data_IF_962719931048
#
_entry.id   IF_962719931048
#
_cell.length_a   1.000
_cell.length_b   1.000
_cell.length_c   1.000
_cell.angle_alpha   90.00
_cell.angle_beta   90.00
_cell.angle_gamma   90.00
#
_symmetry.space_group_name_H-M   'P 1'
#
loop_
_entity.id
_entity.type
_entity.pdbx_description
1 polymer ?
#
# COMPACT_ATOMS: atom_id res chain seq x y z
N UNK A 1 -36.64 -33.15 -8.90
CA UNK A 1 -36.73 -32.36 -8.30
C UNK A 1 -37.08 -30.63 -9.17
N UNK A 2 -37.58 -30.14 -9.45
CA UNK A 2 -37.46 -28.37 -10.38
C UNK A 2 -38.36 -27.53 -9.86
N UNK A 3 -39.36 -28.52 -8.77
CA UNK A 3 -40.62 -27.95 -8.28
C UNK A 3 -39.93 -26.51 -7.02
N UNK A 4 -39.08 -26.60 -6.51
CA UNK A 4 -38.59 -25.76 -5.71
C UNK A 4 -37.95 -23.84 -6.17
N UNK A 5 -37.08 -24.17 -7.22
CA UNK A 5 -36.89 -22.97 -7.67
C UNK A 5 -37.91 -22.37 -8.56
N UNK A 6 -39.31 -22.64 -9.43
CA UNK A 6 -39.71 -21.97 -9.93
C UNK A 6 -40.79 -21.44 -8.47
N UNK A 7 -40.91 -21.73 -7.24
CA UNK A 7 -41.32 -21.27 -6.35
C UNK A 7 -40.48 -19.56 -5.84
N UNK A 8 -39.57 -19.97 -6.22
CA UNK A 8 -38.46 -18.82 -5.76
C UNK A 8 -38.88 -18.00 -6.68
N UNK A 9 -38.76 -18.12 -8.11
CA UNK A 9 -38.88 -17.13 -9.11
C UNK A 9 -40.27 -16.29 -9.30
N UNK A 10 -41.47 -16.90 -8.49
CA UNK A 10 -42.49 -16.79 -9.05
C UNK A 10 -42.71 -15.51 -7.73
N UNK A 11 -42.36 -16.06 -6.82
CA UNK A 11 -42.45 -14.91 -5.32
C UNK A 11 -41.81 -13.79 -5.78
N UNK A 12 -40.54 -13.33 -5.81
CA UNK A 12 -40.06 -12.45 -6.26
C UNK A 12 -41.08 -11.43 -7.12
N UNK A 13 -41.60 -12.16 -8.24
CA UNK A 13 -42.85 -11.23 -9.37
C UNK A 13 -43.75 -10.53 -8.86
N UNK A 14 -44.33 -10.75 -7.75
CA UNK A 14 -45.13 -10.19 -7.20
C UNK A 14 -44.93 -9.28 -6.31
N UNK A 15 -43.92 -8.85 -6.03
CA UNK A 15 -43.58 -7.80 -4.72
C UNK A 15 -43.72 -6.39 -5.41
N UNK A 16 -44.16 -5.57 -4.67
CA UNK A 16 -44.35 -4.14 -5.42
C UNK A 16 -42.92 -3.68 -5.77
N UNK A 17 -42.76 -2.81 -6.73
CA UNK A 17 -41.60 -2.57 -7.65
C UNK A 17 -40.49 -1.91 -6.81
N UNK A 18 -41.25 -0.85 -5.70
CA UNK A 18 -40.67 -0.14 -4.53
C UNK A 18 -39.77 -1.27 -3.48
N UNK A 19 -40.10 -2.15 -3.18
CA UNK A 19 -39.60 -3.20 -2.57
C UNK A 19 -38.26 -4.37 -2.94
N UNK A 20 -38.42 -4.16 -4.52
CA UNK A 20 -37.42 -4.21 -5.42
C UNK A 20 -35.90 -3.54 -5.48
N UNK A 21 -36.44 -1.95 -5.36
CA UNK A 21 -35.61 -0.77 -5.62
C UNK A 21 -34.96 -0.89 -3.96
N UNK A 22 -35.92 -1.14 -2.65
CA UNK A 22 -35.26 -1.39 -1.77
C UNK A 22 -34.25 -2.27 -1.81
N UNK A 23 -34.33 -3.60 -1.89
CA UNK A 23 -33.51 -4.33 -2.22
C UNK A 23 -32.21 -4.15 -3.33
N UNK A 24 -32.43 -3.76 -4.35
CA UNK A 24 -31.08 -3.73 -5.10
C UNK A 24 -30.93 -2.17 -4.48
N UNK A 25 -31.33 -1.51 -3.68
CA UNK A 25 -30.38 -0.48 -2.99
C UNK A 25 -29.48 -0.83 -1.95
N UNK A 26 -30.09 -1.43 -1.35
CA UNK A 26 -29.76 -2.38 -0.15
C UNK A 26 -28.43 -3.08 -0.85
N UNK A 27 -28.54 -4.16 -1.82
CA UNK A 27 -27.06 -4.82 -2.82
C UNK A 27 -26.35 -3.81 -3.11
N UNK A 28 -26.45 -2.79 -3.46
CA UNK A 28 -25.40 -1.72 -3.81
C UNK A 28 -24.70 -1.12 -2.77
N UNK A 29 -25.10 -0.99 -1.38
CA UNK A 29 -24.95 -0.43 -0.26
C UNK A 29 -23.32 -1.25 0.30
N UNK A 30 -24.05 -2.39 0.27
CA UNK A 30 -22.89 -3.96 0.66
C UNK A 30 -21.20 -3.67 -0.41
N UNK A 31 -21.37 -3.80 -1.68
CA UNK A 31 -20.56 -3.13 -2.05
C UNK A 31 -19.45 -2.01 -2.05
N UNK A 32 -19.94 -1.04 -0.87
CA UNK A 32 -19.11 -0.13 -0.70
C UNK A 32 -18.47 -0.07 0.45
N UNK A 33 -18.15 -1.52 0.78
CA UNK A 33 -16.96 -1.41 1.95
C UNK A 33 -15.93 -1.23 1.19
N UNK A 34 -15.27 0.10 2.58
CA UNK A 34 -13.97 0.74 2.07
C UNK A 34 -12.83 0.21 2.09
N UNK A 35 -12.32 0.45 0.90
CA UNK A 35 -10.94 0.00 0.62
C UNK A 35 -9.83 -0.11 2.18
N UNK A 36 -9.26 -0.90 2.54
CA UNK A 36 -8.71 -0.83 3.71
C UNK A 36 -7.28 0.19 3.54
N UNK A 37 -7.01 1.46 4.18
CA UNK A 37 -6.55 1.90 4.41
C UNK A 37 -5.48 1.33 5.05
N UNK A 38 -4.43 0.58 4.11
CA UNK A 38 -3.03 0.51 5.02
C UNK A 38 -2.87 1.30 5.78
N UNK A 39 -2.56 0.98 7.35
CA UNK A 39 -2.56 1.40 8.83
C UNK A 39 -0.67 2.27 8.27
N UNK A 40 -1.17 3.68 7.82
CA UNK A 40 0.27 4.56 8.17
C UNK A 40 0.52 4.03 8.84
N UNK A 41 1.85 3.80 8.82
CA UNK A 41 2.44 3.78 10.41
C UNK A 41 2.39 5.31 11.44
N UNK A 42 2.14 5.41 12.33
CA UNK A 42 1.63 6.31 13.00
C UNK A 42 3.06 7.09 13.71
N UNK A 43 3.98 6.30 13.57
CA UNK A 43 5.50 7.00 13.92
C UNK A 43 5.94 7.69 12.70
N UNK A 44 6.46 9.20 14.06
CA UNK A 44 6.59 10.46 12.64
C UNK A 44 7.88 9.85 12.06
N UNK A 45 7.93 10.37 10.30
CA UNK A 45 9.36 9.90 9.38
C UNK A 45 10.59 10.92 9.80
N UNK A 46 11.38 9.70 10.35
CA UNK A 46 12.82 9.98 10.42
C UNK A 46 13.99 9.77 9.82
N UNK A 47 13.69 10.88 8.20
CA UNK A 47 14.48 11.09 7.52
C UNK A 47 16.37 11.10 7.73
N UNK A 48 17.42 10.32 7.00
CA UNK A 48 18.40 10.64 6.57
C UNK A 48 19.28 10.54 5.57
N UNK A 49 19.84 11.55 5.04
CA UNK A 49 20.84 11.35 3.42
C UNK A 49 21.85 10.33 3.90
N UNK A 50 21.89 9.54 2.76
CA UNK A 50 23.50 8.90 2.88
C UNK A 50 23.60 8.98 1.20
N UNK A 51 25.16 9.36 1.49
CA UNK A 51 25.96 10.10 0.61
C UNK A 51 27.39 9.71 0.48
N UNK A 52 27.89 10.19 -0.85
CA UNK A 52 29.44 9.73 -0.84
C UNK A 52 30.64 10.94 -1.17
N UNK A 53 29.56 11.81 -0.36
CA UNK A 53 30.63 13.02 -0.56
C UNK A 53 31.09 12.78 0.96
N UNK A 54 32.27 12.91 1.26
CA UNK A 54 32.89 12.98 2.70
C UNK A 54 32.58 12.17 3.31
N UNK A 55 32.30 10.68 2.66
CA UNK A 55 31.65 9.41 3.66
C UNK A 55 32.02 8.37 3.14
N UNK A 56 32.80 7.34 3.60
CA UNK A 56 32.89 6.07 2.92
C UNK A 56 31.98 5.13 2.97
N UNK A 57 30.39 5.37 3.86
CA UNK A 57 29.56 4.64 4.11
C UNK A 57 29.11 3.87 2.40
N UNK A 58 29.12 4.30 1.17
CA UNK A 58 28.86 3.95 -0.20
C UNK A 58 29.71 3.15 -0.99
N UNK A 59 30.98 2.79 0.04
CA UNK A 59 32.01 2.71 -1.40
C UNK A 59 32.01 0.75 -1.56
N UNK A 60 31.32 0.23 0.09
CA UNK A 60 31.35 -1.33 0.34
C UNK A 60 29.91 -1.50 0.84
N UNK A 61 29.82 -3.17 0.91
CA UNK A 61 29.06 -3.62 0.92
C UNK A 61 28.88 -3.60 2.43
N UNK A 62 30.09 -3.85 3.12
CA UNK A 62 30.26 -4.01 4.25
C UNK A 62 30.17 -2.37 5.12
N UNK A 63 30.77 -1.13 4.73
CA UNK A 63 30.07 -0.02 4.97
C UNK A 63 28.58 0.22 5.01
N UNK A 64 28.19 -0.11 3.66
CA UNK A 64 26.39 -0.02 3.40
C UNK A 64 25.89 -0.54 4.72
N UNK A 65 26.13 -1.64 5.16
CA UNK A 65 25.64 -2.50 6.25
C UNK A 65 26.18 -1.90 7.65
N UNK A 66 27.11 -1.18 7.87
CA UNK A 66 27.63 -0.61 8.58
C UNK A 66 26.67 0.39 9.37
N UNK A 67 26.40 1.07 7.88
CA UNK A 67 25.65 2.50 8.35
C UNK A 67 24.29 2.20 8.35
N UNK A 68 23.53 1.44 7.75
CA UNK A 68 22.62 1.14 7.71
C UNK A 68 22.32 0.57 9.61
N UNK A 69 23.54 -0.23 10.01
CA UNK A 69 22.86 -0.44 11.57
C UNK A 69 22.92 0.98 12.67
N UNK A 70 23.98 1.58 12.08
CA UNK A 70 24.14 3.14 12.70
C UNK A 70 22.88 3.96 12.82
N UNK A 71 22.49 4.31 11.21
CA UNK A 71 21.15 4.99 10.82
C UNK A 71 19.91 4.32 11.74
N UNK A 72 19.84 3.34 12.12
CA UNK A 72 18.53 2.28 13.02
C UNK A 72 19.33 2.01 14.16
N UNK A 73 20.31 2.30 14.77
CA UNK A 73 20.72 2.32 16.01
C UNK A 73 20.08 4.09 16.47
N UNK A 74 20.23 4.99 15.42
CA UNK A 74 20.01 6.71 15.87
C UNK A 74 18.46 6.52 15.61
N UNK A 75 17.30 5.74 15.00
CA UNK A 75 16.05 5.52 15.35
C UNK A 75 15.79 6.63 13.80
N UNK A 76 16.67 6.66 13.24
CA UNK A 76 15.84 7.09 11.40
C UNK A 76 14.84 5.59 10.68
N UNK A 77 13.93 6.05 10.42
CA UNK A 77 13.23 5.16 9.41
C UNK A 77 13.08 5.42 8.70
N UNK A 78 14.25 6.27 7.45
CA UNK A 78 13.81 6.30 6.55
C UNK A 78 14.86 6.85 5.89
N UNK A 79 15.73 6.62 4.38
CA UNK A 79 16.67 6.74 4.07
C UNK A 79 17.06 7.15 2.90
N UNK A 80 17.04 8.51 2.55
CA UNK A 80 17.59 8.97 1.19
C UNK A 80 19.01 8.87 0.56
N UNK A 81 18.69 7.89 -0.41
CA UNK A 81 20.29 7.89 -0.85
C UNK A 81 20.22 8.75 -2.07
N UNK A 82 21.67 9.07 -2.21
CA UNK A 82 22.02 10.02 -3.08
C UNK A 82 22.62 9.23 -4.35
N UNK A 83 21.89 8.93 -5.19
CA UNK A 83 22.18 8.28 -6.84
C UNK A 83 22.89 8.95 -7.59
N UNK A 84 23.09 10.77 -7.66
CA UNK A 84 23.84 11.55 -8.87
C UNK A 84 24.50 12.21 -7.57
N UNK A 85 26.00 12.21 -8.54
CA UNK A 85 27.02 13.09 -7.68
C UNK A 85 27.86 13.49 -8.71
N UNK A 86 28.23 14.70 -8.97
CA UNK A 86 29.40 15.46 -9.59
C UNK A 86 28.72 14.66 -11.76
N UNK A 87 27.95 14.79 -11.58
CA UNK A 87 27.15 14.50 -13.21
C UNK A 87 27.50 13.57 -13.52
N UNK A 88 27.24 12.21 -12.53
CA UNK A 88 27.46 10.72 -13.27
C UNK A 88 26.52 9.77 -11.77
N UNK A 89 26.04 8.79 -12.65
CA UNK A 89 25.28 8.30 -11.63
C UNK A 89 26.35 6.88 -10.80
N UNK A 90 25.96 7.11 -9.42
CA UNK A 90 26.31 6.15 -8.50
C UNK A 90 26.26 4.76 -8.80
N UNK A 91 25.63 3.97 -9.79
CA UNK A 91 25.11 2.61 -10.36
C UNK A 91 25.35 2.94 -11.57
N UNK A 92 25.68 1.25 -12.13
CA UNK A 92 25.39 1.29 -13.65
C UNK A 92 24.47 1.57 -14.45
N UNK A 93 24.50 2.02 -15.36
CA UNK A 93 23.66 2.30 -16.22
C UNK A 93 24.36 1.34 -17.26
N UNK A 94 22.90 0.68 -18.40
CA UNK A 94 22.69 -0.41 -19.20
C UNK A 94 23.05 0.43 -20.63
#
# INVERSE_FOLDING_TARGET
MPQSIELFTLNFISLPMKLKLYHLLLLICISCTSKEATKESTQPTRGVWLTNVVSEAMFSQENIEKAIKEIKAYGFNSVFVVCLNRGYTLYRVR
#
